data_IF_310221212222
#
_entry.id   IF_310221212222
#
_cell.length_a   1.000
_cell.length_b   1.000
_cell.length_c   1.000
_cell.angle_alpha   90.00
_cell.angle_beta   90.00
_cell.angle_gamma   90.00
#
_symmetry.space_group_name_H-M   'P 1'
#
loop_
_entity.id
_entity.type
_entity.pdbx_description
1 polymer ?
#
# COMPACT_ATOMS: atom_id res chain seq x y z
N UNK A 1 -2.17 -10.41 -5.23
CA UNK A 1 -2.39 -10.43 -3.53
C UNK A 1 -1.83 -9.53 -2.91
N UNK A 2 -1.73 -8.50 -2.53
CA UNK A 2 -0.59 -7.88 -1.62
C UNK A 2 -1.09 -8.19 0.44
N UNK A 3 -0.73 -9.30 1.11
CA UNK A 3 -0.72 -9.48 2.00
C UNK A 3 -0.52 -8.75 3.23
N UNK A 4 -0.75 -8.39 4.43
CA UNK A 4 -0.58 -7.48 5.65
C UNK A 4 1.17 -7.58 5.86
N UNK A 5 1.52 -8.81 5.93
CA UNK A 5 3.04 -9.12 6.27
C UNK A 5 4.15 -7.87 5.08
N UNK A 6 3.57 -8.04 4.07
CA UNK A 6 4.28 -6.93 3.26
C UNK A 6 4.15 -5.77 2.87
N UNK A 7 2.85 -5.52 3.53
CA UNK A 7 2.25 -3.94 3.61
C UNK A 7 3.58 -3.42 5.22
N UNK A 8 3.45 -4.21 6.36
CA UNK A 8 4.35 -4.08 7.47
C UNK A 8 5.97 -3.69 6.52
N UNK A 9 6.20 -4.87 5.61
CA UNK A 9 7.88 -4.99 5.56
C UNK A 9 8.07 -3.35 4.67
N UNK A 10 7.25 -3.14 3.40
CA UNK A 10 7.26 -2.03 2.55
C UNK A 10 6.76 -0.55 3.30
N UNK A 11 7.24 -0.15 4.11
CA UNK A 11 6.40 0.88 4.67
C UNK A 11 7.30 1.85 4.12
N UNK A 12 6.45 3.05 3.87
CA UNK A 12 6.82 4.46 3.41
C UNK A 12 8.38 4.94 4.96
N UNK A 13 9.11 5.51 4.68
CA UNK A 13 10.07 6.02 6.09
C UNK A 13 9.32 7.09 6.34
N UNK A 14 9.63 7.25 7.81
CA UNK A 14 8.43 8.19 8.60
C UNK A 14 9.07 9.87 7.80
N UNK A 15 10.60 9.73 7.68
CA UNK A 15 11.01 11.16 7.18
C UNK A 15 10.31 11.85 6.40
N UNK A 16 10.31 10.35 5.05
CA UNK A 16 9.42 10.90 3.78
C UNK A 16 7.73 11.54 4.35
N UNK A 17 7.24 10.67 4.91
CA UNK A 17 6.05 11.55 5.07
C UNK A 17 5.74 12.53 6.14
N UNK A 18 6.93 12.71 7.12
CA UNK A 18 6.98 14.37 8.13
C UNK A 18 7.31 15.17 7.34
N UNK A 19 8.48 15.02 6.60
CA UNK A 19 8.53 15.89 5.47
C UNK A 19 7.59 16.34 4.59
N UNK A 20 6.61 16.06 4.13
CA UNK A 20 5.86 16.21 3.83
C UNK A 20 4.26 16.92 4.72
N UNK A 21 4.21 16.43 5.77
CA UNK A 21 2.77 16.72 6.75
C UNK A 21 3.13 17.63 7.87
N UNK A 22 4.49 17.67 8.29
CA UNK A 22 4.72 18.48 9.20
C UNK A 22 6.03 19.96 9.01
N UNK A 23 5.15 20.99 7.89
CA UNK A 23 5.49 21.70 7.51
C UNK A 23 4.70 22.90 7.39
N UNK A 24 5.03 24.12 7.57
CA UNK A 24 4.41 25.54 8.33
C UNK A 24 3.42 26.08 7.07
N UNK A 25 3.73 25.61 5.69
CA UNK A 25 3.24 25.63 4.87
C UNK A 25 2.82 24.32 4.07
N UNK A 26 1.40 23.97 4.24
CA UNK A 26 0.54 22.36 3.27
C UNK A 26 0.25 23.16 2.14
N UNK A 27 0.42 22.33 1.11
CA UNK A 27 -0.72 22.08 -0.29
C UNK A 27 -1.83 21.86 0.54
N UNK A 28 -2.42 21.79 -0.11
CA UNK A 28 -4.05 21.75 -0.10
C UNK A 28 -4.12 19.58 0.39
N UNK A 29 -3.57 19.47 -0.73
CA UNK A 29 -3.33 18.04 -0.69
C UNK A 29 -2.53 17.03 0.64
N UNK A 30 -1.15 17.82 0.83
CA UNK A 30 -0.46 17.45 1.80
C UNK A 30 -1.36 17.52 3.13
N UNK A 31 -2.13 18.40 3.59
CA UNK A 31 -2.95 18.66 4.36
C UNK A 31 -3.90 17.77 4.46
N UNK A 32 -4.58 17.69 3.64
CA UNK A 32 -5.31 16.47 3.57
C UNK A 32 -4.64 14.99 3.97
N UNK A 33 -4.04 15.15 3.35
CA UNK A 33 -2.77 13.38 3.71
C UNK A 33 -2.98 13.68 5.58
N UNK A 34 -2.12 14.66 5.82
CA UNK A 34 -1.88 15.00 7.11
C UNK A 34 -3.34 15.01 7.96
N UNK A 35 -4.34 15.27 7.64
CA UNK A 35 -5.75 15.52 8.94
C UNK A 35 -6.35 14.03 8.40
N UNK A 36 -5.98 13.40 7.20
CA UNK A 36 -6.99 12.42 7.14
C UNK A 36 -6.20 10.78 7.90
N UNK A 37 -4.88 10.82 8.22
CA UNK A 37 -4.39 9.83 8.94
C UNK A 37 -3.28 10.39 10.40
N UNK A 38 -3.41 11.52 10.78
CA UNK A 38 -3.20 11.66 11.93
C UNK A 38 -3.62 11.06 13.27
N UNK A 39 -4.88 10.44 13.32
CA UNK A 39 -5.37 9.87 14.61
C UNK A 39 -4.58 8.08 14.17
N UNK A 40 -4.82 7.70 12.94
CA UNK A 40 -3.95 6.24 12.74
C UNK A 40 -2.26 6.44 13.33
N UNK A 41 -1.66 7.39 12.99
CA UNK A 41 -0.16 7.55 12.91
C UNK A 41 0.27 7.69 14.27
N UNK A 42 -0.82 8.32 14.95
CA UNK A 42 -0.82 9.02 16.88
C UNK A 42 -1.63 7.57 17.62
N UNK A 43 -2.55 6.56 17.31
CA UNK A 43 -3.16 5.71 17.72
C UNK A 43 -1.99 4.43 17.80
N UNK A 44 -1.94 3.85 16.71
CA UNK A 44 -1.71 2.86 15.66
C UNK A 44 -0.42 2.06 15.09
N UNK A 45 0.27 3.45 15.10
CA UNK A 45 1.55 3.23 14.11
C UNK A 45 2.83 3.33 14.94
N UNK A 46 3.11 3.46 16.08
CA UNK A 46 4.10 3.47 17.00
C UNK A 46 5.55 2.87 17.31
N UNK A 47 5.01 1.50 16.67
CA UNK A 47 6.00 0.67 16.57
C UNK A 47 5.96 0.32 15.18
N UNK A 48 5.93 0.75 14.44
CA UNK A 48 5.91 0.92 12.70
C UNK A 48 7.51 1.11 12.51
N UNK A 49 7.93 0.68 11.98
CA UNK A 49 9.54 1.01 11.00
C UNK A 49 9.25 2.42 9.91
N UNK A 50 7.94 2.48 9.93
CA UNK A 50 7.58 3.81 8.63
C UNK A 50 6.16 3.81 8.64
N UNK A 51 5.86 4.77 7.74
CA UNK A 51 4.47 4.38 7.09
C UNK A 51 3.61 3.86 6.49
N UNK A 52 2.91 2.88 6.86
CA UNK A 52 2.36 1.77 6.40
C UNK A 52 1.09 2.22 5.65
N UNK A 53 0.70 1.95 4.29
CA UNK A 53 0.02 2.44 3.73
C UNK A 53 -0.52 0.89 2.26
N UNK A 54 -1.73 0.36 3.05
CA UNK A 54 -1.48 -1.19 1.88
C UNK A 54 -2.85 -0.78 0.59
N UNK A 55 -3.07 -0.11 1.06
CA UNK A 55 -4.30 0.48 -0.32
C UNK A 55 -2.94 1.11 -1.20
N UNK A 56 -2.40 2.37 -0.67
CA UNK A 56 -1.26 2.68 -1.96
C UNK A 56 -0.82 1.77 -2.85
N UNK A 57 -0.06 0.22 -1.75
CA UNK A 57 0.78 -0.24 -2.61
C UNK A 57 0.45 -1.17 -3.37
N UNK A 58 -1.21 -1.49 -3.32
CA UNK A 58 -2.45 -1.94 -4.24
C UNK A 58 -1.98 -1.32 -5.40
N UNK A 59 -2.39 -0.05 -5.36
CA UNK A 59 -2.24 1.13 -6.69
C UNK A 59 -1.38 1.09 -7.43
N UNK A 60 0.20 0.84 -6.52
CA UNK A 60 1.40 1.21 -7.06
C UNK A 60 1.63 -0.09 -8.00
N UNK A 61 1.65 -1.12 -6.71
CA UNK A 61 1.30 -2.79 -8.17
C UNK A 61 0.65 -2.91 -9.37
N UNK A 62 -0.02 -1.84 -9.67
CA UNK A 62 -1.10 -1.94 -10.52
C UNK A 62 -0.75 -0.96 -11.74
N UNK A 63 -0.20 -0.09 -11.35
CA UNK A 63 0.44 0.71 -12.16
C UNK A 63 1.82 0.66 -12.74
N UNK A 64 2.51 0.07 -11.88
CA UNK A 64 3.76 -0.02 -11.88
C UNK A 64 4.46 -1.32 -11.34
N UNK A 65 5.07 -2.04 -12.28
CA UNK A 65 5.11 -3.55 -11.87
C UNK A 65 6.29 -3.49 -11.63
N UNK A 66 7.65 -2.67 -12.22
CA UNK A 66 9.12 -2.47 -11.60
C UNK A 66 8.83 -1.99 -10.33
N UNK A 67 8.05 -1.59 -9.65
CA UNK A 67 8.07 -1.49 -8.02
C UNK A 67 8.29 -2.68 -7.31
N UNK A 68 7.14 -3.79 -8.07
CA UNK A 68 7.52 -5.04 -7.03
C UNK A 68 8.85 -5.85 -7.58
N UNK A 69 9.66 -6.33 -6.53
CA UNK A 69 10.57 -7.20 -6.17
C UNK A 69 10.76 -8.65 -5.88
N UNK A 70 9.73 -9.06 -5.05
CA UNK A 70 9.88 -10.52 -4.94
C UNK A 70 8.17 -10.72 -4.81
N UNK A 71 8.40 -12.05 -5.62
CA UNK A 71 6.77 -12.55 -5.88
C UNK A 71 6.71 -14.25 -5.51
N UNK A 72 5.48 -14.51 -4.71
CA UNK A 72 5.34 -16.22 -5.10
C UNK A 72 4.13 -16.72 -5.49
N UNK A 73 4.22 -17.70 -6.36
CA UNK A 73 2.75 -18.14 -6.47
C UNK A 73 2.75 -19.38 -5.94
N UNK A 74 1.26 -19.06 -5.66
CA UNK A 74 0.92 -20.38 -5.16
C UNK A 74 -0.89 -20.19 -5.09
N UNK A 75 -1.11 -21.83 -4.85
CA UNK A 75 -2.34 -21.86 -4.46
C UNK A 75 -2.77 -21.41 -3.13
N UNK A 76 -4.26 -20.90 -3.39
CA UNK A 76 -4.54 -19.71 -2.20
C UNK A 76 -6.44 -20.10 -1.90
N UNK A 77 -6.80 -19.87 -0.60
CA UNK A 77 -8.38 -20.31 -0.72
C UNK A 77 -8.31 -19.39 0.50
N UNK A 78 -9.40 -18.82 1.28
CA UNK A 78 -10.09 -18.44 2.05
C UNK A 78 -10.74 -19.08 2.95
N UNK A 79 -10.65 -19.43 4.23
CA UNK A 79 -11.21 -20.30 5.24
C UNK A 79 -12.41 -19.63 5.55
N UNK A 80 -13.63 -20.36 5.26
CA UNK A 80 -15.17 -19.61 5.97
C UNK A 80 -15.61 -19.91 6.65
N UNK A 81 -15.59 -21.01 7.40
CA UNK A 81 -16.36 -21.90 8.32
C UNK A 81 -15.32 -22.18 9.91
N UNK A 82 -14.31 -22.25 10.06
CA UNK A 82 -13.71 -22.44 10.92
C UNK A 82 -13.79 -21.52 12.08
N UNK A 83 -14.00 -21.87 13.29
CA UNK A 83 -14.16 -20.92 14.76
C UNK A 83 -13.22 -19.90 14.96
N UNK A 84 -12.03 -19.89 14.39
CA UNK A 84 -11.01 -19.32 14.74
C UNK A 84 -10.29 -18.29 13.71
N UNK A 85 -10.61 -19.50 12.46
CA UNK A 85 -9.68 -18.94 11.44
C UNK A 85 -10.33 -18.55 10.33
N UNK A 86 -11.52 -17.88 10.70
CA UNK A 86 -12.61 -17.62 9.46
C UNK A 86 -11.88 -16.20 8.99
N UNK A 87 -11.83 -16.02 7.91
CA UNK A 87 -11.30 -14.91 6.64
C UNK A 87 -9.80 -15.03 6.70
N UNK A 88 -9.04 -15.83 7.54
CA UNK A 88 -7.27 -16.41 7.24
C UNK A 88 -7.16 -16.57 5.44
N UNK A 89 -6.09 -16.27 5.02
CA UNK A 89 -6.01 -16.10 3.17
C UNK A 89 -4.86 -17.82 3.73
N UNK A 90 -5.53 -19.11 3.49
CA UNK A 90 -5.00 -20.40 3.30
C UNK A 90 -4.03 -20.93 2.03
N UNK A 91 -2.96 -20.99 2.27
CA UNK A 91 -1.73 -21.16 1.44
C UNK A 91 -1.09 -22.81 1.10
N UNK A 92 -1.31 -22.90 -0.34
CA UNK A 92 -1.11 -25.00 -0.50
C UNK A 92 0.29 -24.84 -0.73
N UNK A 93 1.10 -24.71 0.43
CA UNK A 93 2.78 -25.05 0.23
C UNK A 93 3.52 -26.28 -0.02
N UNK A 94 2.59 -27.29 -0.51
CA UNK A 94 2.96 -28.31 -1.17
C UNK A 94 1.64 -29.20 -2.02
N UNK A 95 2.19 -29.94 -2.71
CA UNK A 95 0.77 -30.37 -3.64
C UNK A 95 -0.54 -30.58 -2.93
N UNK A 96 0.05 -31.47 -1.95
CA UNK A 96 -1.46 -32.26 -1.49
C UNK A 96 -2.34 -31.49 -0.63
N UNK A 97 -1.88 -29.97 -0.35
CA UNK A 97 -2.41 -29.00 0.44
C UNK A 97 -3.69 -28.56 -0.16
N UNK A 98 -4.66 -28.22 0.23
CA UNK A 98 -5.76 -27.43 -0.57
C UNK A 98 -6.05 -27.97 -1.74
N UNK A 99 -6.16 -29.46 -2.00
CA UNK A 99 -5.94 -30.11 -3.39
C UNK A 99 -7.28 -30.14 -4.47
N UNK A 100 -8.20 -29.40 -4.05
CA UNK A 100 -9.69 -28.99 -4.84
C UNK A 100 -9.00 -27.44 -5.76
N UNK A 101 -8.53 -26.42 -4.80
CA UNK A 101 -7.62 -25.45 -5.15
C UNK A 101 -6.93 -25.81 -6.65
N UNK A 102 -7.62 -25.16 -7.89
CA UNK A 102 -6.66 -25.55 -9.01
C UNK A 102 -5.69 -24.10 -9.54
N UNK A 103 -6.55 -23.12 -8.93
CA UNK A 103 -5.49 -22.01 -9.80
C UNK A 103 -4.78 -21.29 -8.81
N UNK A 104 -3.71 -20.53 -9.41
CA UNK A 104 -2.53 -20.08 -8.74
C UNK A 104 -2.89 -18.47 -8.60
N UNK A 105 -2.64 -18.13 -7.24
CA UNK A 105 -2.54 -16.79 -7.10
C UNK A 105 -0.69 -16.10 -7.10
N UNK A 106 -0.67 -14.75 -7.56
CA UNK A 106 0.55 -14.17 -7.12
C UNK A 106 0.32 -13.05 -6.40
N UNK A 107 1.46 -13.52 -5.36
CA UNK A 107 1.45 -13.56 -3.94
C UNK A 107 2.45 -12.41 -3.85
N UNK A 108 2.36 -10.85 -4.01
CA UNK A 108 3.83 -10.37 -3.38
C UNK A 108 4.02 -9.90 -1.93
N UNK A 109 5.50 -10.15 -2.07
CA UNK A 109 6.04 -10.60 -0.76
C UNK A 109 7.19 -9.35 -0.77
N UNK A 110 7.61 -8.48 -1.72
CA UNK A 110 8.36 -7.32 -1.38
C UNK A 110 8.02 -6.29 -2.43
N UNK A 111 8.53 -4.92 -2.26
CA UNK A 111 8.77 -3.78 -2.97
C UNK A 111 9.71 -3.25 -3.10
N UNK A 112 10.26 -2.21 -4.03
CA UNK A 112 11.49 -1.45 -4.01
C UNK A 112 11.29 -0.33 -3.80
N UNK A 113 11.71 0.18 -2.44
CA UNK A 113 11.67 0.81 -1.17
C UNK A 113 11.56 2.49 -2.25
N UNK A 114 13.02 2.40 -3.16
CA UNK A 114 13.18 4.11 -3.98
C UNK A 114 11.97 4.25 -4.45
N UNK A 115 11.62 3.32 -5.27
CA UNK A 115 10.14 3.39 -6.37
C UNK A 115 8.92 3.84 -5.76
N UNK A 116 9.07 3.34 -4.30
CA UNK A 116 7.71 3.30 -3.32
C UNK A 116 7.63 4.75 -2.68
N UNK A 117 9.51 5.09 -2.50
CA UNK A 117 9.23 6.30 -2.18
C UNK A 117 9.22 7.68 -3.06
N UNK A 118 9.40 7.08 -4.54
CA UNK A 118 9.54 8.10 -5.38
C UNK A 118 7.71 8.41 -5.55
N UNK A 119 7.08 7.49 -5.76
CA UNK A 119 5.61 7.28 -6.32
C UNK A 119 5.23 8.18 -4.46
N UNK A 120 5.58 8.31 -3.61
CA UNK A 120 4.95 8.78 -2.79
C UNK A 120 4.90 10.28 -2.83
N UNK A 121 6.10 10.60 -2.88
CA UNK A 121 6.60 11.99 -3.17
C UNK A 121 5.95 12.86 -4.49
N UNK A 122 5.82 12.30 -5.04
CA UNK A 122 5.04 12.35 -6.26
C UNK A 122 3.92 12.89 -6.87
N UNK A 123 3.17 11.57 -5.64
CA UNK A 123 1.81 11.99 -5.63
C UNK A 123 1.68 13.29 -4.64
N UNK A 124 2.62 13.26 -3.57
CA UNK A 124 1.87 14.37 -2.44
C UNK A 124 2.67 15.71 -2.16
N UNK A 125 4.12 15.77 -3.09
CA UNK A 125 5.07 16.58 -3.49
C UNK A 125 4.42 17.80 -4.30
N UNK A 126 3.48 17.37 -4.95
CA UNK A 126 3.29 18.14 -6.15
C UNK A 126 2.55 19.24 -5.93
N UNK A 127 2.54 20.68 -6.24
CA UNK A 127 1.79 21.98 -6.12
C UNK A 127 0.90 21.80 -6.82
N UNK A 128 -0.37 22.41 -6.55
CA UNK A 128 -1.67 22.34 -6.56
C UNK A 128 -1.69 22.76 -7.67
N UNK A 129 -1.34 23.46 -8.71
CA UNK A 129 -0.92 23.70 -10.09
C UNK A 129 -1.41 22.75 -10.87
N UNK A 130 -1.14 21.66 -10.81
CA UNK A 130 -1.75 20.96 -11.98
C UNK A 130 -2.74 20.21 -11.89
N UNK A 131 -3.70 20.41 -10.36
CA UNK A 131 -5.08 19.97 -10.61
C UNK A 131 -5.87 21.20 -10.51
N UNK A 132 -5.36 22.30 -10.54
CA UNK A 132 -5.99 23.88 -12.02
C UNK A 132 -6.52 23.19 -13.05
N UNK A 133 -4.93 22.96 -13.62
CA UNK A 133 -5.31 22.90 -15.21
C UNK A 133 -6.25 22.01 -15.54
N UNK A 134 -6.46 20.91 -14.40
CA UNK A 134 -7.38 19.95 -14.75
C UNK A 134 -8.58 20.09 -14.82
N UNK A 135 -8.99 21.07 -13.89
CA UNK A 135 -10.31 21.58 -13.54
C UNK A 135 -10.81 22.70 -15.28
N UNK A 136 -10.17 23.24 -16.17
CA UNK A 136 -9.59 24.47 -17.03
C UNK A 136 -10.47 23.25 -17.77
N UNK A 137 -10.07 21.58 -17.95
CA UNK A 137 -10.43 21.16 -18.99
C UNK A 137 -12.10 20.24 -19.08
N UNK A 138 -12.36 20.24 -18.08
CA UNK A 138 -13.69 20.73 -17.96
C UNK A 138 -15.00 21.23 -18.60
N UNK A 139 -14.34 22.70 -18.49
CA UNK A 139 -15.42 24.02 -19.08
C UNK A 139 -15.14 24.66 -20.29
N UNK A 140 -14.94 23.55 -21.30
CA UNK A 140 -14.83 23.42 -22.62
C UNK A 140 -16.11 22.61 -23.09
#
# INVERSE_FOLDING_TARGET
>A
IIPWETVLKSTVPWDTYYNLTNRTELSPLQKFLRDITNYTVNCCMEKSTGFNLGDYLAVLAAIDNSSITETVVNRVSVELTGTHTRGQLVHGWLDYMIPEVKRNATIITGFNASITKEYFNRTFAQDSQQFEDSKNCCMR
#
